data_IF_492840334426
#
_entry.id   IF_492840334426
#
_cell.length_a   1.000
_cell.length_b   1.000
_cell.length_c   1.000
_cell.angle_alpha   90.00
_cell.angle_beta   90.00
_cell.angle_gamma   90.00
#
_symmetry.space_group_name_H-M   'P 1'
#
loop_
_entity.id
_entity.type
_entity.pdbx_description
1 polymer ?
#
# COMPACT_ATOMS: atom_id res chain seq x y z
N UNK A 1 -10.73 -10.60 0.69
CA UNK A 1 -11.46 -9.58 -0.25
C UNK A 1 -12.44 -10.08 -0.99
N UNK A 2 -13.45 -9.04 -0.91
CA UNK A 2 -14.80 -9.64 -1.91
C UNK A 2 -13.91 -8.65 -3.58
N UNK A 3 -15.31 -8.80 -4.28
CA UNK A 3 -14.85 -7.76 -5.47
C UNK A 3 -15.39 -6.51 -5.64
N UNK A 4 -15.82 -5.57 -4.64
CA UNK A 4 -15.66 -3.96 -4.66
C UNK A 4 -13.80 -3.83 -3.95
N UNK A 5 -13.25 -4.69 -3.11
CA UNK A 5 -12.44 -4.51 -2.64
C UNK A 5 -10.92 -4.77 -3.88
N UNK A 6 -10.96 -5.76 -4.56
CA UNK A 6 -10.47 -6.53 -5.86
C UNK A 6 -10.60 -4.88 -7.26
N UNK A 7 -12.04 -4.84 -6.80
CA UNK A 7 -11.89 -3.82 -8.23
C UNK A 7 -11.45 -2.28 -7.62
N UNK A 8 -11.37 -1.88 -6.62
CA UNK A 8 -10.27 -0.88 -5.49
C UNK A 8 -9.21 -1.03 -5.43
N UNK A 9 -8.47 -2.09 -5.78
CA UNK A 9 -7.33 -2.66 -5.66
C UNK A 9 -6.46 -2.20 -6.89
N UNK A 10 -7.35 -2.46 -7.82
CA UNK A 10 -6.77 -2.48 -9.82
C UNK A 10 -6.80 -1.08 -9.71
N UNK A 11 -7.72 -0.46 -9.09
CA UNK A 11 -7.72 1.46 -9.51
C UNK A 11 -6.74 2.39 -8.71
N UNK A 12 -6.22 1.38 -7.71
CA UNK A 12 -4.72 1.52 -6.15
C UNK A 12 -3.73 1.88 -7.65
N UNK A 13 -3.54 0.46 -8.22
CA UNK A 13 -2.46 -0.47 -9.02
C UNK A 13 -2.37 0.20 -10.26
N UNK A 14 -3.36 0.84 -10.96
CA UNK A 14 -3.77 1.58 -12.02
C UNK A 14 -2.83 3.20 -12.12
N UNK A 15 -3.38 3.88 -10.82
CA UNK A 15 -3.69 5.52 -10.48
C UNK A 15 -1.80 5.36 -10.06
N UNK A 16 -1.13 4.22 -9.48
CA UNK A 16 0.12 4.10 -9.05
C UNK A 16 0.72 4.45 -10.21
N UNK A 17 0.52 3.10 -11.26
CA UNK A 17 1.51 2.84 -12.35
C UNK A 17 1.69 4.16 -13.51
N UNK A 18 0.81 5.25 -13.73
CA UNK A 18 0.73 6.06 -14.02
C UNK A 18 1.20 7.67 -13.60
N UNK A 19 1.70 7.14 -12.07
CA UNK A 19 2.87 8.15 -11.64
C UNK A 19 4.30 8.01 -11.84
N UNK A 20 4.15 6.93 -12.87
CA UNK A 20 5.68 6.30 -13.31
C UNK A 20 6.89 6.25 -12.01
N UNK A 21 7.82 6.99 -11.79
CA UNK A 21 9.14 7.04 -10.82
C UNK A 21 8.53 7.30 -9.72
N UNK A 22 7.04 8.08 -9.14
CA UNK A 22 6.95 8.88 -7.84
C UNK A 22 5.92 7.80 -7.71
N UNK A 23 5.85 6.26 -8.25
CA UNK A 23 4.60 5.38 -7.35
C UNK A 23 5.42 5.00 -6.39
N UNK A 24 3.99 5.01 -5.20
CA UNK A 24 4.56 4.53 -3.76
C UNK A 24 4.59 2.86 -3.31
N UNK A 25 4.09 2.45 -4.32
CA UNK A 25 3.98 0.82 -4.49
C UNK A 25 5.39 -0.09 -4.82
N UNK A 26 5.87 0.70 -6.07
CA UNK A 26 7.20 -0.15 -6.18
C UNK A 26 8.03 -0.55 -5.20
N UNK A 27 8.53 -2.13 -5.04
CA UNK A 27 8.82 -2.82 -4.15
C UNK A 27 8.67 -3.25 -3.13
N UNK A 28 7.34 -3.50 -3.20
CA UNK A 28 6.20 -3.59 -2.69
C UNK A 28 6.14 -5.90 -2.82
N UNK A 29 6.91 -6.24 -1.65
CA UNK A 29 6.63 -7.98 -1.48
C UNK A 29 5.24 -8.85 -1.26
N UNK A 30 4.85 -7.68 -0.17
CA UNK A 30 3.58 -8.34 0.10
C UNK A 30 2.29 -7.75 0.26
N UNK A 31 1.15 -7.77 -0.37
CA UNK A 31 -0.34 -6.77 -0.04
C UNK A 31 -1.03 -7.61 0.52
N UNK A 32 -1.01 -6.72 1.89
CA UNK A 32 -2.40 -7.04 2.88
C UNK A 32 -3.64 -5.94 2.73
N UNK A 33 -4.56 -6.89 2.89
CA UNK A 33 -5.91 -6.48 3.21
C UNK A 33 -6.34 -6.63 4.85
N UNK A 34 -6.87 -5.20 5.07
CA UNK A 34 -7.38 -5.49 6.45
C UNK A 34 -8.01 -4.67 7.00
N UNK A 35 -8.82 -4.78 8.32
CA UNK A 35 -9.56 -3.36 8.67
C UNK A 35 -8.85 -2.79 9.97
N UNK A 36 -8.53 -1.97 9.54
CA UNK A 36 -8.27 -0.61 10.55
C UNK A 36 -9.35 -0.11 10.94
N UNK A 37 -9.44 -0.27 12.29
CA UNK A 37 -11.63 0.18 12.54
C UNK A 37 -12.06 -0.21 11.76
N UNK A 38 -13.17 0.99 11.68
CA UNK A 38 -14.31 0.60 10.40
C UNK A 38 -13.31 0.91 9.09
N UNK A 39 -12.64 1.16 8.70
CA UNK A 39 -11.72 1.46 7.57
C UNK A 39 -11.24 0.34 7.31
N UNK A 40 -11.65 -0.59 5.66
CA UNK A 40 -10.71 -1.55 5.14
C UNK A 40 -9.58 -0.57 4.62
N UNK A 41 -8.05 -1.05 4.57
CA UNK A 41 -6.77 -0.70 4.12
C UNK A 41 -6.02 -2.06 3.44
N UNK A 42 -5.67 -1.52 2.36
CA UNK A 42 -4.11 -1.85 1.29
C UNK A 42 -3.35 -1.23 2.08
N UNK A 43 -2.70 -2.18 2.29
CA UNK A 43 -1.20 -2.38 3.05
C UNK A 43 -0.27 -3.06 2.19
N UNK A 44 0.94 -1.95 1.61
CA UNK A 44 1.66 -2.58 0.66
C UNK A 44 3.25 -2.57 1.20
N UNK A 45 3.35 -3.78 1.83
CA UNK A 45 4.79 -4.08 2.71
C UNK A 45 6.45 -4.16 1.75
N UNK A 46 6.81 -3.40 1.71
CA UNK A 46 8.20 -3.88 0.93
C UNK A 46 9.30 -4.20 2.14
N UNK A 47 9.01 -5.27 2.74
CA UNK A 47 10.00 -6.07 3.15
C UNK A 47 10.38 -7.29 2.76
N UNK A 48 11.19 -7.41 2.52
CA UNK A 48 11.70 -8.13 1.87
C UNK A 48 11.89 -9.88 2.37
N UNK A 49 11.53 -9.83 4.08
CA UNK A 49 11.01 -11.02 4.79
C UNK A 49 9.85 -10.46 5.70
N UNK A 50 9.33 -11.39 6.76
CA UNK A 50 8.07 -10.50 7.63
C UNK A 50 8.71 -9.83 8.94
N UNK A 51 10.30 -10.40 8.97
CA UNK A 51 11.04 -10.63 9.98
C UNK A 51 12.01 -9.03 9.71
N UNK A 52 12.33 -8.95 8.81
CA UNK A 52 13.55 -7.88 8.23
C UNK A 52 12.62 -6.87 7.20
N UNK A 53 12.45 -5.58 7.38
CA UNK A 53 12.15 -4.60 7.29
C UNK A 53 12.66 -3.17 7.41
N UNK A 54 13.48 -2.25 6.00
CA UNK A 54 13.64 -1.11 6.17
C UNK A 54 12.90 -0.63 6.10
N UNK A 55 11.35 -0.49 5.44
CA UNK A 55 10.45 0.65 5.13
C UNK A 55 9.44 0.29 5.95
N UNK A 56 8.30 1.22 6.38
CA UNK A 56 7.03 1.18 6.55
C UNK A 56 6.32 0.55 5.46
N UNK A 57 5.18 0.19 5.50
CA UNK A 57 4.21 0.08 4.16
C UNK A 57 3.53 1.90 3.56
N UNK A 58 3.29 1.18 2.44
CA UNK A 58 2.39 2.23 1.86
C UNK A 58 0.85 1.59 2.32
N UNK A 59 0.02 2.44 3.04
CA UNK A 59 -0.91 2.24 3.06
C UNK A 59 -2.26 3.11 2.31
N UNK A 60 -2.77 2.16 1.82
CA UNK A 60 -4.22 3.44 0.88
C UNK A 60 -5.53 2.65 1.90
N UNK A 61 -6.46 3.70 1.55
CA UNK A 61 -7.86 3.11 1.96
C UNK A 61 -8.17 2.27 0.86
N UNK A 62 -8.66 0.86 0.96
CA UNK A 62 -9.54 0.17 0.53
C UNK A 62 -10.69 0.54 -0.05
N UNK A 63 -11.45 1.79 -0.02
CA UNK A 63 -12.89 1.83 -0.78
C UNK A 63 -13.17 2.29 -2.36
N UNK A 64 -11.79 2.16 -3.02
CA UNK A 64 -11.28 2.62 -4.72
C UNK A 64 -11.25 4.29 -4.52
N UNK A 65 -10.94 5.11 -3.72
CA UNK A 65 -10.84 6.65 -3.38
C UNK A 65 -9.15 6.68 -4.55
N UNK A 66 -8.45 5.44 -4.08
CA UNK A 66 -7.26 6.42 -4.21
C UNK A 66 -6.46 6.92 -3.31
N UNK A 67 -7.43 7.13 -2.25
CA UNK A 67 -6.87 8.08 -0.67
C UNK A 67 -5.59 7.46 -0.21
N UNK A 68 -4.33 8.00 -0.12
CA UNK A 68 -3.39 7.40 0.28
C UNK A 68 -3.41 7.52 2.35
N UNK A 69 -3.77 6.82 3.11
CA UNK A 69 -3.47 6.97 4.56
C UNK A 69 -1.89 7.20 5.16
N UNK A 70 -1.32 5.95 4.77
CA UNK A 70 0.52 6.58 5.07
C UNK A 70 1.21 6.03 3.58
N UNK A 71 2.43 7.21 3.43
CA UNK A 71 2.95 7.12 2.49
C UNK A 71 4.12 5.73 2.69
N UNK A 72 3.94 5.35 3.66
CA UNK A 72 5.17 4.56 4.46
C UNK A 72 6.53 5.03 4.10
N UNK A 73 8.06 4.51 3.82
CA UNK A 73 9.08 5.09 4.02
C UNK A 73 10.09 4.52 5.17
N UNK A 74 11.31 4.80 4.83
CA UNK A 74 12.53 4.29 5.66
C UNK A 74 11.52 4.19 7.44
N UNK A 75 12.16 3.18 8.17
CA UNK A 75 12.10 2.46 9.51
C UNK A 75 13.18 3.60 10.23
N UNK A 76 14.53 3.49 9.23
CA UNK A 76 15.76 3.99 10.00
C UNK A 76 16.05 5.09 9.32
N UNK A 77 16.62 6.44 9.72
CA UNK A 77 16.06 7.34 8.99
C UNK A 77 16.82 7.67 7.57
N UNK A 78 16.44 8.67 6.85
CA UNK A 78 16.85 9.72 5.24
C UNK A 78 15.83 10.02 5.38
N UNK A 79 15.94 11.57 5.67
CA UNK A 79 15.47 12.69 4.97
C UNK A 79 14.83 12.79 3.63
#
# INVERSE_FOLDING_TARGET
MGMKELQALIEVLQAEVAKGRDNLVTGTWHLHFERRGETPVFSFNKCESEVYCEERPTVFAADGSGTVIDKGGPLFGSD
#
